data_IF_047633184263
#
_entry.id   IF_047633184263
#
_cell.length_a   1.000
_cell.length_b   1.000
_cell.length_c   1.000
_cell.angle_alpha   90.00
_cell.angle_beta   90.00
_cell.angle_gamma   90.00
#
_symmetry.space_group_name_H-M   'P 1'
#
loop_
_entity.id
_entity.type
_entity.pdbx_description
1 polymer ?
#
# COMPACT_ATOMS: atom_id res chain seq x y z
N UNK A 1 18.97 -11.60 8.47
CA UNK A 1 17.26 -12.07 7.95
C UNK A 1 16.31 -13.13 7.01
N UNK A 2 15.77 -13.69 7.34
CA UNK A 2 15.03 -14.47 6.19
C UNK A 2 13.79 -14.35 5.55
N UNK A 3 13.56 -14.20 4.25
CA UNK A 3 12.54 -14.56 3.48
C UNK A 3 12.20 -15.64 3.05
N UNK A 4 10.59 -16.39 3.45
CA UNK A 4 10.14 -17.83 3.39
C UNK A 4 11.18 -18.47 3.78
N UNK A 5 11.72 -18.29 5.14
CA UNK A 5 12.41 -19.58 5.45
C UNK A 5 14.01 -19.23 5.21
N UNK A 6 14.33 -18.95 3.89
CA UNK A 6 15.92 -18.43 3.62
C UNK A 6 16.48 -17.40 3.52
N UNK A 7 18.00 -17.22 3.70
CA UNK A 7 18.19 -16.17 3.77
C UNK A 7 17.92 -15.37 2.44
N UNK A 8 18.26 -13.96 3.05
CA UNK A 8 17.49 -13.09 1.22
C UNK A 8 19.21 -12.37 1.50
N UNK A 9 19.46 -11.71 0.27
CA UNK A 9 19.76 -10.17 0.00
C UNK A 9 19.57 -9.04 -0.36
N UNK A 10 20.14 -7.83 0.17
CA UNK A 10 19.10 -7.01 -0.27
C UNK A 10 18.71 -6.07 -1.56
N UNK A 11 19.58 -6.90 -2.74
CA UNK A 11 19.58 -7.08 -4.22
C UNK A 11 18.22 -7.31 -4.58
N UNK A 12 17.55 -8.68 -4.38
CA UNK A 12 16.78 -9.56 -4.26
C UNK A 12 15.53 -8.85 -3.83
N UNK A 13 15.28 -8.61 -2.24
CA UNK A 13 14.71 -7.54 -1.53
C UNK A 13 13.78 -6.24 -2.95
N UNK A 14 14.90 -5.69 -2.95
CA UNK A 14 14.70 -4.68 -3.54
C UNK A 14 13.92 -4.43 -5.09
N UNK A 15 14.29 -5.77 -5.47
CA UNK A 15 13.53 -6.55 -6.82
C UNK A 15 12.12 -6.94 -6.87
N UNK A 16 12.06 -7.41 -5.67
CA UNK A 16 10.20 -7.82 -5.27
C UNK A 16 9.85 -7.13 -4.00
N UNK A 17 10.01 -6.54 -3.42
CA UNK A 17 9.91 -4.85 -2.95
C UNK A 17 9.79 -3.75 -3.25
N UNK A 18 8.19 -3.37 -3.04
CA UNK A 18 8.47 -1.84 -3.64
C UNK A 18 7.80 -0.90 -1.90
N UNK A 19 8.03 0.16 -1.77
CA UNK A 19 8.25 0.92 -0.69
C UNK A 19 7.23 2.49 -0.81
N UNK A 20 6.24 2.85 -0.34
CA UNK A 20 5.40 4.05 -0.43
C UNK A 20 5.80 4.88 1.30
N UNK A 21 6.67 5.52 0.78
CA UNK A 21 6.64 6.75 1.97
C UNK A 21 5.63 7.75 2.31
N UNK A 22 5.62 7.84 3.79
CA UNK A 22 4.56 9.22 4.19
C UNK A 22 3.99 10.00 3.62
N UNK A 23 5.37 10.77 3.42
CA UNK A 23 5.04 11.97 2.70
C UNK A 23 4.85 11.99 0.73
N UNK A 24 3.97 12.12 0.24
CA UNK A 24 3.58 12.32 -1.25
C UNK A 24 4.59 12.75 -1.91
N UNK A 25 5.28 12.77 -2.65
CA UNK A 25 6.19 13.17 -4.10
C UNK A 25 5.71 13.17 -4.93
N UNK A 26 4.83 13.72 -5.06
CA UNK A 26 3.67 14.12 -6.53
C UNK A 26 4.48 15.10 -7.04
N UNK A 27 4.50 15.00 -8.59
CA UNK A 27 4.54 16.40 -9.54
C UNK A 27 2.77 17.01 -9.35
N UNK A 28 2.15 18.63 -8.61
CA UNK A 28 1.33 18.37 -8.74
C UNK A 28 0.72 18.94 -10.34
N UNK A 29 1.51 19.07 -11.03
CA UNK A 29 1.27 19.86 -12.51
C UNK A 29 0.73 18.77 -13.32
N UNK A 30 1.18 17.52 -13.01
CA UNK A 30 0.34 16.19 -13.80
C UNK A 30 -0.31 15.58 -13.65
N UNK A 31 -1.29 15.41 -14.95
CA UNK A 31 -2.82 14.16 -14.22
C UNK A 31 -2.40 13.08 -13.65
N UNK A 32 -3.21 12.24 -13.24
CA UNK A 32 -2.84 10.98 -12.88
C UNK A 32 -2.56 9.87 -13.64
N UNK A 33 -3.03 10.10 -14.43
CA UNK A 33 -2.30 9.41 -15.65
C UNK A 33 -0.96 9.50 -16.64
N UNK A 34 -0.96 10.70 -16.38
CA UNK A 34 0.60 10.98 -16.86
C UNK A 34 1.60 10.99 -15.82
N UNK A 35 1.55 11.15 -14.48
CA UNK A 35 2.08 10.51 -13.25
C UNK A 35 2.55 9.08 -13.28
N UNK A 36 1.58 7.95 -13.64
CA UNK A 36 1.75 6.90 -14.16
C UNK A 36 2.23 6.69 -14.72
N UNK A 37 2.01 6.86 -15.66
CA UNK A 37 2.68 7.12 -17.45
C UNK A 37 4.49 7.14 -17.57
N UNK A 38 4.61 8.33 -16.49
CA UNK A 38 5.87 8.74 -16.54
C UNK A 38 6.86 7.39 -15.86
N UNK A 39 6.41 7.68 -14.70
CA UNK A 39 6.79 6.15 -13.91
C UNK A 39 6.84 4.63 -14.53
N UNK A 40 5.90 4.24 -15.32
CA UNK A 40 6.16 3.04 -16.07
C UNK A 40 7.35 3.03 -17.39
N UNK A 41 7.47 4.34 -18.10
CA UNK A 41 8.24 4.55 -18.79
C UNK A 41 9.55 4.54 -18.14
N UNK A 42 10.17 5.12 -16.56
CA UNK A 42 11.49 4.75 -16.02
C UNK A 42 11.46 3.75 -15.47
N UNK A 43 10.39 3.01 -15.27
CA UNK A 43 10.85 1.64 -14.07
C UNK A 43 10.33 0.16 -14.64
N UNK A 44 9.58 0.64 -15.89
CA UNK A 44 9.30 -0.72 -16.76
C UNK A 44 10.39 -1.21 -17.60
N UNK A 45 10.59 -2.58 -18.27
CA UNK A 45 12.00 -3.43 -18.98
C UNK A 45 11.77 -2.35 -19.96
N UNK A 46 12.90 -1.64 -20.90
CA UNK A 46 12.87 -1.04 -22.15
C UNK A 46 12.43 -2.31 -23.57
N UNK A 47 11.99 -3.17 -23.00
CA UNK A 47 11.38 -4.36 -24.24
C UNK A 47 9.43 -4.03 -24.03
N UNK A 48 9.47 -3.03 -23.24
CA UNK A 48 7.60 -2.65 -23.12
C UNK A 48 7.28 -1.78 -24.65
N UNK A 49 6.67 -2.17 -25.17
CA UNK A 49 5.99 -0.77 -25.91
C UNK A 49 5.01 0.30 -25.51
N UNK A 50 4.97 1.53 -25.96
CA UNK A 50 3.77 2.16 -25.41
C UNK A 50 2.57 1.78 -25.29
N UNK A 51 2.04 0.81 -25.63
CA UNK A 51 1.08 0.41 -25.45
C UNK A 51 0.83 -0.85 -24.68
N UNK A 52 1.97 -1.04 -24.66
CA UNK A 52 1.86 -2.19 -23.07
C UNK A 52 1.68 -1.27 -21.88
N UNK A 53 2.58 -0.46 -22.23
CA UNK A 53 3.18 0.54 -20.73
C UNK A 53 1.82 0.89 -20.64
N UNK A 54 0.77 1.81 -21.46
CA UNK A 54 -0.79 2.19 -21.25
C UNK A 54 -1.44 1.12 -21.32
N UNK A 55 -1.47 -0.14 -21.33
CA UNK A 55 -2.49 -1.05 -20.56
C UNK A 55 -1.93 -1.33 -19.49
N UNK A 56 -0.88 -1.25 -18.55
CA UNK A 56 -0.24 -1.51 -17.26
C UNK A 56 -0.99 -0.19 -16.63
N UNK A 57 -0.81 0.65 -17.10
CA UNK A 57 -1.17 2.12 -16.11
C UNK A 57 -2.70 1.56 -15.71
N UNK A 58 -3.55 1.33 -17.46
CA UNK A 58 -4.72 1.15 -17.11
C UNK A 58 -5.27 0.07 -16.27
N UNK A 59 -4.32 -1.19 -15.98
CA UNK A 59 -5.03 -2.18 -14.95
C UNK A 59 -4.76 -1.73 -13.76
N UNK A 60 -3.18 -0.54 -13.28
CA UNK A 60 -3.43 -0.58 -12.15
C UNK A 60 -3.98 0.66 -12.02
N UNK A 61 -4.58 1.43 -12.33
CA UNK A 61 -6.27 2.49 -12.27
C UNK A 61 -7.14 1.53 -12.28
N UNK A 62 -7.40 1.14 -12.72
CA UNK A 62 -8.81 0.21 -12.45
C UNK A 62 -8.67 -0.42 -11.12
N UNK A 63 -7.13 -1.24 -10.62
CA UNK A 63 -7.45 -2.00 -9.48
C UNK A 63 -7.58 -1.25 -8.16
N UNK A 64 -7.07 0.34 -8.08
CA UNK A 64 -7.13 1.28 -7.27
C UNK A 64 -8.28 1.99 -7.63
N UNK A 65 -9.26 2.43 -8.44
CA UNK A 65 -10.32 2.75 -8.69
C UNK A 65 -10.12 4.61 -8.78
N UNK A 66 -9.11 4.44 -9.23
CA UNK A 66 -8.51 5.86 -10.09
C UNK A 66 -9.38 6.47 -11.78
N UNK A 67 -9.74 5.00 -12.35
CA UNK A 67 -10.03 5.56 -13.60
C UNK A 67 -10.71 6.86 -13.68
N UNK A 68 -11.86 6.82 -12.51
CA UNK A 68 -12.20 8.23 -12.92
C UNK A 68 -12.07 9.57 -12.87
N UNK A 69 -10.58 9.66 -12.83
CA UNK A 69 -10.13 10.78 -12.25
C UNK A 69 -8.75 10.99 -13.01
N UNK A 70 -8.17 10.20 -13.89
CA UNK A 70 -7.26 9.63 -14.62
C UNK A 70 -6.78 10.90 -15.70
N UNK A 71 -7.40 12.20 -15.80
CA UNK A 71 -6.54 13.33 -16.66
C UNK A 71 -7.37 14.29 -15.49
N UNK A 72 -7.48 14.01 -14.47
CA UNK A 72 -7.38 15.37 -13.23
C UNK A 72 -6.53 15.32 -12.60
N UNK A 73 -5.42 16.63 -12.75
CA UNK A 73 -4.39 17.28 -12.02
C UNK A 73 -3.92 16.98 -10.35
N UNK A 74 -2.49 16.22 -10.32
CA UNK A 74 -2.99 15.53 -8.74
C UNK A 74 -3.19 17.04 -7.72
N UNK A 75 -2.67 18.12 -8.71
CA UNK A 75 -2.83 19.08 -7.47
C UNK A 75 -1.78 19.50 -6.75
N UNK A 76 -1.44 20.74 -6.73
CA UNK A 76 -0.51 21.54 -5.82
C UNK A 76 -1.39 22.11 -4.41
N UNK A 77 -0.84 22.70 -3.66
CA UNK A 77 -1.22 23.57 -2.30
C UNK A 77 -2.16 24.87 -2.69
N UNK A 78 -1.61 25.27 -4.11
CA UNK A 78 -2.09 26.57 -4.44
C UNK A 78 -3.09 26.12 -5.34
N UNK A 79 -3.15 25.09 -5.96
CA UNK A 79 -4.45 24.59 -7.16
C UNK A 79 -5.08 22.93 -6.61
N UNK A 80 -5.91 23.21 -6.64
CA UNK A 80 -6.49 21.92 -5.96
C UNK A 80 -6.93 20.83 -7.38
N UNK A 81 -6.49 19.64 -6.79
CA UNK A 81 -6.71 18.70 -7.52
C UNK A 81 -7.30 17.19 -7.15
N UNK A 82 -6.85 16.06 -7.51
CA UNK A 82 -7.40 14.81 -6.90
C UNK A 82 -7.55 15.33 -5.45
N UNK A 83 -8.34 14.36 -4.49
CA UNK A 83 -8.42 13.70 -2.84
C UNK A 83 -7.12 13.51 -2.21
N UNK A 84 -6.95 13.59 -0.90
CA UNK A 84 -5.67 12.90 -0.20
C UNK A 84 -5.65 11.32 -0.47
N UNK A 85 -7.03 11.15 -0.57
CA UNK A 85 -7.05 9.60 -0.62
C UNK A 85 -7.02 8.78 -2.45
N UNK A 86 -7.31 9.44 -3.31
CA UNK A 86 -6.70 9.55 -4.72
C UNK A 86 -5.13 9.75 -4.82
N UNK A 87 -4.64 10.48 -4.09
CA UNK A 87 -3.32 11.09 -4.41
C UNK A 87 -2.75 9.52 -2.88
N UNK A 88 -2.61 9.25 -2.18
CA UNK A 88 -2.47 8.23 -1.56
C UNK A 88 -2.54 7.13 -2.79
N UNK A 89 -3.64 6.76 -2.89
CA UNK A 89 -3.64 5.46 -4.52
C UNK A 89 -3.10 5.67 -5.41
N UNK A 90 -2.67 7.15 -5.74
CA UNK A 90 -1.43 7.29 -7.36
C UNK A 90 -0.21 6.51 -6.55
N UNK A 91 0.38 7.44 -5.60
CA UNK A 91 1.64 6.62 -4.56
C UNK A 91 1.78 5.32 -4.85
N UNK A 92 0.73 4.59 -4.50
CA UNK A 92 0.83 2.90 -4.56
C UNK A 92 1.21 2.53 -5.69
N UNK A 93 0.28 3.29 -6.79
CA UNK A 93 -0.19 2.45 -8.20
C UNK A 93 1.49 2.95 -8.93
N UNK A 94 2.25 3.57 -8.52
CA UNK A 94 3.51 3.75 -8.95
C UNK A 94 4.35 2.80 -8.40
N UNK A 95 4.15 1.81 -7.65
CA UNK A 95 5.17 1.22 -6.75
C UNK A 95 4.00 -0.50 -8.03
N UNK A 96 2.73 -0.31 -7.98
CA UNK A 96 2.39 -1.72 -8.36
C UNK A 96 2.36 -1.72 -10.14
N UNK A 97 2.81 -0.30 -10.79
CA UNK A 97 3.77 -0.65 -12.16
C UNK A 97 4.67 -2.40 -12.05
N UNK A 98 5.44 -2.05 -11.00
CA UNK A 98 6.71 -3.49 -11.27
C UNK A 98 5.84 -4.77 -10.57
N UNK A 99 4.36 -5.15 -10.70
CA UNK A 99 4.00 -6.06 -10.04
C UNK A 99 4.68 -6.81 -8.74
N UNK A 100 5.41 -6.12 -7.42
CA UNK A 100 5.86 -6.06 -6.65
C UNK A 100 5.03 -7.60 -5.91
N UNK A 101 5.94 -8.15 -5.50
CA UNK A 101 5.45 -9.42 -4.23
C UNK A 101 5.19 -8.53 -2.95
N UNK A 102 5.75 -7.73 -2.74
CA UNK A 102 5.74 -7.23 -0.91
C UNK A 102 5.56 -5.66 -1.25
N UNK A 103 4.69 -5.16 -0.66
CA UNK A 103 4.56 -3.81 -0.34
C UNK A 103 4.62 -2.88 0.76
N UNK A 104 5.27 -2.20 1.32
CA UNK A 104 5.56 -1.62 2.31
C UNK A 104 4.91 -0.33 2.28
N UNK A 105 3.97 0.18 3.33
CA UNK A 105 3.16 1.82 3.40
C UNK A 105 3.18 2.38 4.79
N UNK A 106 4.46 3.60 4.63
CA UNK A 106 4.71 4.22 5.56
C UNK A 106 3.19 5.07 5.69
N UNK A 107 2.73 5.08 7.07
CA UNK A 107 1.58 5.51 7.46
C UNK A 107 0.32 6.12 6.65
N UNK A 108 -0.22 4.96 5.61
CA UNK A 108 -0.99 5.50 4.07
C UNK A 108 -2.11 5.98 4.94
N UNK A 109 -2.50 5.87 6.05
CA UNK A 109 -3.92 6.21 6.38
C UNK A 109 -3.56 8.30 7.24
N UNK A 110 -2.23 8.87 7.13
CA UNK A 110 -2.10 9.83 7.73
C UNK A 110 -2.65 11.33 7.36
N UNK A 111 -3.00 12.01 8.16
CA UNK A 111 -3.85 13.26 7.03
C UNK A 111 -5.30 12.91 6.61
N UNK A 112 -5.51 11.91 6.36
CA UNK A 112 -7.03 11.46 5.90
C UNK A 112 -7.89 11.71 6.92
N UNK A 113 -9.04 11.84 6.36
CA UNK A 113 -10.87 11.45 7.54
C UNK A 113 -10.87 9.99 7.74
N UNK A 114 -11.61 9.78 8.61
CA UNK A 114 -11.91 8.41 9.01
C UNK A 114 -12.70 7.69 7.77
N UNK A 115 -13.38 8.05 7.19
CA UNK A 115 -14.12 8.03 5.98
C UNK A 115 -13.40 7.51 4.60
N UNK A 116 -12.30 8.75 4.27
CA UNK A 116 -10.97 8.34 3.11
C UNK A 116 -10.46 7.15 3.93
N UNK A 117 -9.77 7.12 5.10
CA UNK A 117 -8.93 5.78 5.49
C UNK A 117 -9.30 4.52 5.44
N UNK A 118 -10.55 4.58 5.69
CA UNK A 118 -11.42 3.06 5.73
C UNK A 118 -11.51 2.93 4.17
N UNK A 119 -11.76 3.90 3.32
CA UNK A 119 -11.65 3.24 1.57
C UNK A 119 -10.49 2.82 1.23
N UNK A 120 -9.92 4.01 1.51
CA UNK A 120 -8.06 3.70 0.91
C UNK A 120 -8.03 2.08 1.85
N UNK A 121 -7.98 1.60 2.38
CA UNK A 121 -7.43 -0.09 3.34
C UNK A 121 -8.56 -0.57 3.27
N UNK A 122 -9.71 -0.64 2.68
CA UNK A 122 -10.15 -1.83 1.66
C UNK A 122 -10.05 -1.93 0.32
N UNK A 123 -9.77 -1.07 -0.47
CA UNK A 123 -8.72 -1.04 -1.48
C UNK A 123 -7.54 -1.80 -1.29
N UNK A 124 -6.73 -1.55 -0.42
CA UNK A 124 -5.39 -2.55 -0.34
C UNK A 124 -5.94 -3.72 0.52
N UNK A 125 -6.76 -3.98 1.15
CA UNK A 125 -7.55 -5.58 1.30
C UNK A 125 -7.87 -6.04 0.35
N UNK A 126 -8.66 -5.54 -0.67
CA UNK A 126 -8.79 -6.17 -2.14
C UNK A 126 -7.91 -6.40 -2.79
N UNK A 127 -6.69 -5.91 -2.87
CA UNK A 127 -5.38 -6.07 -3.40
C UNK A 127 -4.41 -6.85 -3.17
N UNK A 128 -4.57 -7.23 -1.51
CA UNK A 128 -3.58 -8.31 -0.90
C UNK A 128 -4.23 -9.45 -1.17
N UNK A 129 -5.91 -9.68 -0.97
CA UNK A 129 -6.38 -10.88 -1.02
C UNK A 129 -6.80 -10.96 -2.83
N UNK A 130 -6.92 -10.25 -3.92
CA UNK A 130 -6.67 -10.36 -4.90
C UNK A 130 -8.09 -11.54 -5.50
N UNK A 131 -8.32 -10.71 -7.31
CA UNK A 131 -9.57 -11.92 -7.31
C UNK A 131 -8.57 -12.96 -8.12
N UNK A 132 -7.24 -13.47 -7.75
CA UNK A 132 -6.71 -14.72 -8.47
C UNK A 132 -5.32 -14.34 -7.82
N UNK A 133 -4.35 -15.71 -7.16
CA UNK A 133 -3.76 -16.18 -6.50
C UNK A 133 -2.47 -15.15 -7.40
N UNK A 134 -2.23 -15.09 -8.49
CA UNK A 134 -1.18 -15.01 -9.52
C UNK A 134 -1.03 -12.63 -9.13
N UNK A 135 -2.46 -12.68 -8.51
CA UNK A 135 -2.40 -10.90 -8.42
C UNK A 135 -2.27 -10.73 -7.01
N UNK A 136 -2.09 -11.62 -6.20
CA UNK A 136 -1.77 -10.61 -4.65
C UNK A 136 -0.67 -10.60 -4.26
N UNK A 137 -0.71 -9.23 -3.44
CA UNK A 137 0.34 -8.59 -3.26
C UNK A 137 0.20 -8.84 -1.60
N UNK A 138 1.24 -9.43 -1.19
CA UNK A 138 1.30 -9.22 0.62
C UNK A 138 1.59 -7.87 0.72
N UNK A 139 0.94 -6.58 1.41
CA UNK A 139 1.41 -5.24 1.96
C UNK A 139 1.24 -5.64 3.29
N UNK A 140 2.39 -4.90 3.95
CA UNK A 140 2.94 -4.37 5.61
C UNK A 140 2.31 -2.72 5.37
N UNK A 141 1.88 -2.37 6.38
CA UNK A 141 1.78 -0.75 7.02
C UNK A 141 2.02 -0.75 7.84
N UNK A 142 2.15 0.62 8.40
CA UNK A 142 2.49 0.80 9.77
C UNK A 142 1.40 1.82 10.13
N UNK A 143 -0.06 1.66 11.08
CA UNK A 143 -0.55 2.17 11.40
C UNK A 143 -0.82 2.84 12.67
N UNK A 144 -0.94 4.29 12.71
CA UNK A 144 -1.12 4.96 14.33
C UNK A 144 -2.10 5.04 14.62
N UNK A 145 -2.76 3.83 15.93
CA UNK A 145 -4.50 3.88 16.44
C UNK A 145 -5.36 3.80 15.50
N UNK A 146 -5.61 2.45 14.72
CA UNK A 146 -5.96 2.50 14.06
C UNK A 146 -7.71 2.32 14.40
N UNK A 147 -8.75 2.96 13.88
CA UNK A 147 -9.98 2.71 14.39
C UNK A 147 -10.50 1.18 14.48
N UNK A 148 -11.72 1.22 15.12
CA UNK A 148 -12.08 -0.53 15.34
C UNK A 148 -12.94 -0.79 14.14
N UNK A 149 -13.39 -0.71 13.36
CA UNK A 149 -13.68 -0.95 11.75
C UNK A 149 -12.14 -0.95 10.47
N UNK A 150 -11.38 -0.06 10.95
CA UNK A 150 -9.30 -0.57 10.36
C UNK A 150 -9.13 -1.55 10.53
N UNK A 151 -9.41 -1.78 12.06
CA UNK A 151 -9.01 -2.94 12.68
C UNK A 151 -9.22 -4.35 12.26
N UNK A 152 -10.35 -4.49 11.76
CA UNK A 152 -11.01 -5.79 11.22
C UNK A 152 -10.65 -5.86 9.81
N UNK A 153 -10.04 -5.17 8.55
CA UNK A 153 -9.67 -5.59 7.88
C UNK A 153 -8.20 -6.10 7.66
N UNK A 154 -6.99 -6.44 8.74
CA UNK A 154 -6.20 -6.95 8.75
C UNK A 154 -6.43 -8.57 9.10
N UNK A 155 -5.49 -9.41 8.47
CA UNK A 155 -5.56 -10.83 8.93
C UNK A 155 -4.15 -10.41 10.23
N UNK A 156 -3.10 -10.16 10.34
CA UNK A 156 -2.00 -10.72 11.23
C UNK A 156 -1.89 -8.75 11.69
N UNK A 157 -0.66 -8.76 12.98
CA UNK A 157 -0.66 -7.65 13.63
C UNK A 157 0.62 -7.92 14.38
N UNK A 158 1.48 -6.65 14.02
CA UNK A 158 2.81 -6.24 15.06
C UNK A 158 2.62 -5.38 15.39
N UNK A 159 2.37 -5.37 16.96
CA UNK A 159 2.21 -4.09 18.02
C UNK A 159 3.55 -3.89 18.56
N UNK A 160 3.98 -2.42 18.60
CA UNK A 160 5.11 -2.16 19.08
C UNK A 160 5.03 -1.31 20.09
N UNK A 161 5.65 -1.40 21.39
CA UNK A 161 5.23 -0.26 21.90
C UNK A 161 6.97 0.07 22.78
N UNK A 162 7.42 1.40 22.96
CA UNK A 162 9.09 1.41 22.98
C UNK A 162 9.90 0.70 22.67
N UNK A 163 10.12 0.24 21.16
CA UNK A 163 11.04 -0.37 20.65
C UNK A 163 11.03 -1.83 20.92
N UNK A 164 9.96 -2.30 21.30
CA UNK A 164 10.13 -4.07 22.12
C UNK A 164 8.60 -4.29 21.22
N UNK A 165 9.13 -5.31 20.62
CA UNK A 165 7.57 -6.46 20.39
C UNK A 165 6.21 -6.99 21.65
N UNK A 166 5.68 -6.06 21.60
CA UNK A 166 4.30 -6.77 22.71
C UNK A 166 3.21 -8.10 22.12
N UNK A 167 3.37 -7.91 21.02
CA UNK A 167 1.92 -9.13 19.98
C UNK A 167 2.92 -9.38 18.78
N UNK A 168 2.43 -10.52 18.22
CA UNK A 168 2.91 -10.81 16.99
C UNK A 168 1.89 -11.83 16.76
N UNK A 169 1.09 -11.97 16.09
CA UNK A 169 0.44 -13.24 15.51
C UNK A 169 -1.27 -12.36 14.58
N UNK A 170 -1.80 -13.28 14.03
CA UNK A 170 -3.25 -13.34 13.86
C UNK A 170 -3.93 -12.43 14.50
N UNK A 171 -5.04 -11.43 14.01
CA UNK A 171 -5.57 -10.45 14.80
C UNK A 171 -6.60 -10.81 15.76
N UNK A 172 -7.38 -12.33 15.60
CA UNK A 172 -8.10 -12.49 16.19
C UNK A 172 -7.91 -13.18 17.23
N UNK A 173 -6.40 -13.46 17.59
CA UNK A 173 -6.06 -14.14 18.59
C UNK A 173 -5.56 -12.66 19.64
N UNK A 174 -4.98 -11.56 19.10
CA UNK A 174 -4.32 -10.56 19.50
C UNK A 174 -5.85 -9.74 20.62
N UNK A 175 -7.30 -9.67 20.40
CA UNK A 175 -8.51 -9.45 20.88
C UNK A 175 -8.89 -10.15 22.35
N UNK A 176 -8.10 -10.94 22.59
CA UNK A 176 -8.30 -12.19 24.09
C UNK A 176 -7.43 -11.87 24.67
N UNK A 177 -6.20 -10.98 24.44
CA UNK A 177 -4.86 -10.60 25.36
C UNK A 177 -4.47 -9.72 25.43
N UNK A 178 -5.00 -8.46 24.36
CA UNK A 178 -4.69 -7.24 24.87
C UNK A 178 -5.58 -6.42 24.89
N UNK A 179 -5.94 -6.60 26.55
CA UNK A 179 -7.11 -5.34 26.97
C UNK A 179 -6.40 -4.37 26.98
N UNK A 180 -6.89 -3.15 26.34
CA UNK A 180 -6.55 -2.07 26.39
C UNK A 180 -5.54 -1.28 27.30
N UNK A 181 -4.52 -0.80 26.12
CA UNK A 181 -3.78 0.12 26.02
C UNK A 181 -3.45 0.46 24.73
N UNK A 182 -3.97 0.81 23.38
CA UNK A 182 -3.67 1.36 22.19
C UNK A 182 -3.16 2.83 22.58
N UNK A 183 -3.12 3.07 23.04
CA UNK A 183 -2.54 4.92 23.91
C UNK A 183 -1.26 4.50 23.18
N UNK A 184 -0.92 4.74 22.33
CA UNK A 184 1.02 5.07 22.54
C UNK A 184 1.62 3.75 21.79
N UNK A 185 0.62 3.04 20.96
CA UNK A 185 1.47 1.70 20.48
C UNK A 185 1.59 1.88 18.66
N UNK A 186 2.54 1.41 18.11
CA UNK A 186 2.78 1.80 16.88
C UNK A 186 2.50 0.32 16.43
N UNK A 187 1.22 0.09 15.36
CA UNK A 187 1.21 -1.04 14.70
C UNK A 187 1.28 -1.46 12.92
N UNK A 188 2.33 -2.38 13.11
CA UNK A 188 2.57 -2.66 11.89
C UNK A 188 1.94 -4.18 11.67
N UNK A 189 0.96 -3.68 10.34
CA UNK A 189 -0.03 -4.76 10.03
C UNK A 189 0.52 -5.26 8.22
N UNK A 190 1.20 -6.70 8.62
CA UNK A 190 0.90 -7.63 6.80
C UNK A 190 -0.95 -8.22 6.90
N UNK A 191 -1.33 -7.39 5.71
CA UNK A 191 -1.41 -8.08 4.84
C UNK A 191 -1.21 -9.15 3.93
N UNK A 192 -1.34 -10.65 4.05
CA UNK A 192 -1.02 -11.70 4.10
C UNK A 192 -1.96 -12.64 3.47
N UNK A 193 -1.71 -13.43 2.86
CA UNK A 193 -1.71 -14.76 2.40
C UNK A 193 -0.32 -15.60 2.55
N UNK A 194 -0.03 -15.47 3.59
CA UNK A 194 0.87 -16.39 4.48
C UNK A 194 0.44 -17.60 5.26
N UNK A 195 -0.33 -18.83 4.18
CA UNK A 195 -0.53 -19.93 5.35
C UNK A 195 0.63 -20.03 6.29
N UNK A 196 0.92 -20.11 6.88
CA UNK A 196 1.78 -20.49 8.51
C UNK A 196 1.43 -21.99 8.36
N UNK A 197 2.13 -22.93 7.58
CA UNK A 197 1.94 -24.35 7.62
C UNK A 197 3.42 -24.54 8.80
#
# INVERSE_FOLDING_TARGET
>A
MRLNGAPYNNAELKRIAGYVMQSDLLNGCLTVEETLMYTARLRLPRTFTNAERKQRVDEVMADLGLSHVHDVIVGTPLKKGISGGERKRVCVGMQLLNRPQLLFLDEPTSGLDSVTALDLLRTFHVLAHGKSEAKAVTIVCSIHQPQAKIFNLFDSLIVLKAGSIIYQGPRKQAMVGISISFLNCSILIPFSFLSYT
#
